data_IF_886966732245
#
_entry.id   IF_886966732245
#
_cell.length_a   1.000
_cell.length_b   1.000
_cell.length_c   1.000
_cell.angle_alpha   90.00
_cell.angle_beta   90.00
_cell.angle_gamma   90.00
#
_symmetry.space_group_name_H-M   'P 1'
#
loop_
_entity.id
_entity.type
_entity.pdbx_description
1 polymer ?
#
# COMPACT_ATOMS: atom_id res chain seq x y z
N UNK A 1 1.54 -17.83 -7.77
CA UNK A 1 1.37 -16.27 -7.58
C UNK A 1 2.71 -15.97 -6.88
N UNK A 2 4.10 -15.76 -7.71
CA UNK A 2 5.09 -15.22 -7.08
C UNK A 2 5.36 -13.92 -6.40
N UNK A 3 5.93 -13.96 -5.22
CA UNK A 3 5.92 -12.90 -4.40
C UNK A 3 7.60 -12.42 -4.42
N UNK A 4 8.15 -10.82 -4.39
CA UNK A 4 9.08 -10.69 -4.20
C UNK A 4 9.44 -9.43 -2.90
N UNK A 5 10.11 -9.78 -2.22
CA UNK A 5 10.36 -9.18 -0.95
C UNK A 5 10.35 -7.64 -1.17
N UNK A 6 10.83 -6.51 -0.66
CA UNK A 6 11.03 -5.01 -1.04
C UNK A 6 11.04 -4.35 0.46
N UNK A 7 12.44 -3.18 0.44
CA UNK A 7 11.93 -2.76 1.64
C UNK A 7 12.78 -1.67 1.53
N UNK A 8 11.86 -0.51 1.82
CA UNK A 8 11.89 0.57 1.95
C UNK A 8 11.37 1.65 3.55
N UNK A 9 11.84 2.88 3.51
CA UNK A 9 11.63 3.59 4.37
C UNK A 9 10.34 4.59 4.47
N UNK A 10 9.18 4.65 5.28
CA UNK A 10 8.44 5.44 5.46
C UNK A 10 8.46 6.53 6.03
N UNK A 11 7.63 7.75 6.45
CA UNK A 11 7.43 8.81 7.42
C UNK A 11 6.71 7.98 8.48
N UNK A 12 6.79 8.43 9.71
CA UNK A 12 6.34 7.54 10.73
C UNK A 12 5.01 7.88 10.82
N UNK A 13 4.58 8.92 11.07
CA UNK A 13 3.03 9.20 10.94
C UNK A 13 1.96 8.51 9.78
N UNK A 14 2.84 8.13 8.95
CA UNK A 14 2.20 7.69 7.42
C UNK A 14 2.21 5.95 7.81
N UNK A 15 3.00 5.34 8.69
CA UNK A 15 3.03 4.40 9.60
C UNK A 15 1.58 3.75 10.04
N UNK A 16 1.79 4.96 11.27
CA UNK A 16 0.74 5.16 12.78
C UNK A 16 -0.71 5.52 12.04
N UNK A 17 -0.77 6.02 10.82
CA UNK A 17 -2.52 6.38 10.27
C UNK A 17 -2.30 5.22 9.54
N UNK A 18 -1.63 4.39 8.51
CA UNK A 18 -1.77 3.23 8.07
C UNK A 18 -2.44 1.88 9.02
N UNK A 19 -1.79 1.53 10.38
CA UNK A 19 -1.77 1.21 11.21
C UNK A 19 -3.28 1.09 11.89
N UNK A 20 -3.48 2.33 12.51
CA UNK A 20 -5.14 3.13 12.36
C UNK A 20 -5.85 2.46 11.47
N UNK A 21 -5.94 2.21 10.13
CA UNK A 21 -6.91 2.35 9.02
C UNK A 21 -6.99 0.69 9.61
N UNK A 22 -6.07 0.10 9.08
CA UNK A 22 -5.50 -1.38 9.43
C UNK A 22 -6.68 -2.19 10.31
N UNK A 23 -6.39 -1.42 11.78
CA UNK A 23 -7.36 -2.12 12.95
C UNK A 23 -8.96 -1.67 12.90
N UNK A 24 -8.95 -0.57 12.28
CA UNK A 24 -10.75 -0.21 12.12
C UNK A 24 -11.49 -1.07 11.00
N UNK A 25 -10.69 -0.98 9.82
CA UNK A 25 -11.18 -2.21 8.68
C UNK A 25 -11.04 -3.59 9.03
N UNK A 26 -10.03 -4.11 9.79
CA UNK A 26 -9.45 -5.63 9.63
C UNK A 26 -8.88 -5.86 8.75
N UNK A 27 -7.80 -4.84 7.62
CA UNK A 27 -7.53 -5.55 6.79
C UNK A 27 -6.40 -5.33 7.01
N UNK A 28 -4.89 -6.29 6.29
CA UNK A 28 -3.72 -6.11 6.81
C UNK A 28 -3.30 -4.78 5.96
N UNK A 29 -2.28 -3.99 6.59
CA UNK A 29 -1.41 -2.98 6.05
C UNK A 29 -1.15 -3.05 4.48
N UNK A 30 -0.27 -4.40 4.67
CA UNK A 30 0.21 -5.38 3.15
C UNK A 30 -0.89 -4.64 2.16
N UNK A 31 -2.02 -5.11 2.19
CA UNK A 31 -2.98 -5.37 1.39
C UNK A 31 -3.32 -3.82 0.49
N UNK A 32 -3.14 -2.86 1.48
CA UNK A 32 -3.53 -1.52 1.36
C UNK A 32 -1.98 -0.98 0.43
N UNK A 33 -1.15 -1.27 0.69
CA UNK A 33 0.09 -0.68 -0.08
C UNK A 33 -0.17 -1.59 -1.55
N UNK A 34 -0.79 -2.45 -1.56
CA UNK A 34 -0.59 -3.39 -3.17
C UNK A 34 -1.77 -2.54 -3.57
N UNK A 35 -2.61 -2.66 -3.25
CA UNK A 35 -4.06 -1.71 -3.31
C UNK A 35 -3.40 -0.08 -4.25
N UNK A 36 -2.81 0.69 -3.17
CA UNK A 36 -2.48 1.62 -3.90
C UNK A 36 -1.16 2.00 -5.05
N UNK A 37 -0.54 0.50 -4.86
CA UNK A 37 0.60 0.75 -6.08
C UNK A 37 -0.57 0.07 -7.53
N UNK A 38 -1.03 -0.52 -7.24
CA UNK A 38 -1.65 -0.83 -8.27
C UNK A 38 -2.69 -0.01 -9.07
N UNK A 39 -3.18 1.08 -8.16
CA UNK A 39 -4.35 2.09 -8.54
C UNK A 39 -3.43 3.13 -9.05
N UNK A 40 -2.06 2.97 -8.41
CA UNK A 40 -1.11 4.12 -9.19
C UNK A 40 -0.35 3.95 -10.33
N UNK A 41 -0.26 2.30 -10.48
CA UNK A 41 0.51 2.08 -11.64
C UNK A 41 -1.18 2.15 -12.96
N UNK A 42 -1.91 1.81 -12.44
CA UNK A 42 -3.11 1.79 -13.74
C UNK A 42 -3.33 3.82 -13.99
N UNK A 43 -3.53 4.35 -12.86
CA UNK A 43 -3.64 5.71 -13.59
C UNK A 43 -2.48 6.10 -14.42
N UNK A 44 -1.44 5.72 -14.30
CA UNK A 44 -0.34 6.22 -15.42
C UNK A 44 0.08 5.47 -16.76
N UNK A 45 -1.23 3.66 -16.51
CA UNK A 45 -0.82 3.26 -17.99
C UNK A 45 -2.13 3.82 -18.54
N UNK A 46 -2.94 4.15 -18.36
CA UNK A 46 -4.03 5.57 -18.74
C UNK A 46 -3.51 6.48 -19.80
N UNK A 47 -2.40 6.78 -19.31
CA UNK A 47 -1.79 8.43 -19.78
C UNK A 47 -0.33 8.22 -21.03
N UNK A 48 -0.76 6.72 -22.15
CA UNK A 48 -0.70 6.78 -23.11
C UNK A 48 -1.60 6.48 -23.92
#
# INVERSE_FOLDING_TARGET
>A
MDRKKYTFYLPIELVEELKKLSSQTRVPMAKFIVEAIEDLLKKYKKKE
#
